data_IF_873192839749
#
_entry.id   IF_873192839749
#
_cell.length_a   1.000
_cell.length_b   1.000
_cell.length_c   1.000
_cell.angle_alpha   90.00
_cell.angle_beta   90.00
_cell.angle_gamma   90.00
#
_symmetry.space_group_name_H-M   'P 1'
#
loop_
_entity.id
_entity.type
_entity.pdbx_description
1 polymer ?
#
# COMPACT_ATOMS: atom_id res chain seq x y z
N UNK A 1 18.00 -8.62 7.88
CA UNK A 1 17.59 -9.54 8.54
C UNK A 1 16.39 -9.92 9.40
N UNK A 2 16.11 -8.37 10.37
CA UNK A 2 14.91 -9.02 11.17
C UNK A 2 13.80 -8.56 10.72
N UNK A 3 13.64 -7.87 9.04
CA UNK A 3 12.49 -7.97 8.72
C UNK A 3 12.10 -9.17 7.52
N UNK A 4 12.68 -9.68 6.95
CA UNK A 4 12.76 -10.80 6.44
C UNK A 4 12.10 -11.98 6.94
N UNK A 5 13.04 -12.40 8.48
CA UNK A 5 12.35 -13.11 9.19
C UNK A 5 10.84 -12.98 9.86
N UNK A 6 10.94 -11.58 10.02
CA UNK A 6 9.46 -11.47 10.96
C UNK A 6 8.38 -11.62 9.82
N UNK A 7 8.65 -11.48 9.36
CA UNK A 7 7.39 -11.24 7.91
C UNK A 7 7.43 -13.17 6.86
N UNK A 8 8.25 -13.59 6.82
CA UNK A 8 8.19 -15.07 6.48
C UNK A 8 8.28 -15.91 7.58
N UNK A 9 8.35 -15.59 8.86
CA UNK A 9 7.86 -16.54 10.06
C UNK A 9 6.43 -16.41 10.11
N UNK A 10 5.69 -15.22 10.08
CA UNK A 10 4.11 -15.45 10.32
C UNK A 10 3.60 -15.73 9.10
N UNK A 11 3.95 -15.45 7.87
CA UNK A 11 3.72 -15.86 6.56
C UNK A 11 3.61 -17.56 6.50
N UNK A 12 4.51 -18.28 6.88
CA UNK A 12 4.83 -19.59 6.97
C UNK A 12 4.06 -20.21 8.15
N UNK A 13 3.92 -19.90 9.15
CA UNK A 13 3.03 -20.08 10.60
C UNK A 13 1.35 -20.19 10.32
N UNK A 14 1.15 -19.37 8.91
CA UNK A 14 -0.71 -19.17 8.43
C UNK A 14 -0.49 -20.01 7.17
N UNK A 15 0.65 -20.73 6.77
CA UNK A 15 0.52 -20.94 4.96
C UNK A 15 0.18 -20.39 4.37
N UNK A 16 0.79 -19.02 4.15
CA UNK A 16 0.63 -17.52 3.65
C UNK A 16 2.28 -18.30 2.62
N UNK A 17 2.17 -17.45 1.22
CA UNK A 17 3.79 -17.05 0.48
C UNK A 17 4.11 -16.17 1.36
N UNK A 18 5.65 -15.92 1.45
CA UNK A 18 6.25 -14.70 1.57
C UNK A 18 5.85 -13.34 1.21
N UNK A 19 5.81 -12.30 2.32
CA UNK A 19 6.10 -11.02 1.43
C UNK A 19 7.29 -10.59 0.64
N UNK A 20 7.92 -11.16 1.14
CA UNK A 20 9.60 -10.87 0.46
C UNK A 20 10.02 -12.18 -0.41
N UNK A 21 10.55 -12.61 -1.68
CA UNK A 21 10.96 -13.52 -1.98
C UNK A 21 12.61 -13.91 -1.60
N UNK A 22 13.02 -12.73 -1.20
CA UNK A 22 14.53 -13.23 -0.38
C UNK A 22 15.29 -12.05 0.60
N UNK A 23 15.93 -12.13 1.40
CA UNK A 23 16.33 -11.16 2.55
C UNK A 23 17.30 -9.97 1.83
N UNK A 24 17.75 -10.27 0.36
CA UNK A 24 18.11 -9.22 -0.29
C UNK A 24 17.04 -8.32 -0.58
N UNK A 25 15.68 -8.68 -0.97
CA UNK A 25 14.76 -8.21 -1.33
C UNK A 25 14.48 -6.52 -0.10
N UNK A 26 14.09 -7.86 1.27
CA UNK A 26 13.70 -6.73 2.15
C UNK A 26 14.40 -6.06 2.87
N UNK A 27 15.99 -6.48 2.52
CA UNK A 27 17.33 -5.49 2.72
C UNK A 27 17.10 -4.10 2.34
N UNK A 28 17.19 -4.27 0.48
CA UNK A 28 16.96 -3.33 -0.42
C UNK A 28 16.01 -2.41 -0.10
N UNK A 29 14.67 -2.62 0.17
CA UNK A 29 13.54 -1.89 1.29
C UNK A 29 13.51 -1.32 1.51
N UNK A 30 14.27 -1.88 3.29
CA UNK A 30 14.82 -1.13 4.45
C UNK A 30 16.17 0.01 3.98
N UNK A 31 16.74 -0.19 3.08
CA UNK A 31 18.31 0.99 2.51
C UNK A 31 17.27 1.62 1.73
N UNK A 32 16.43 1.74 1.19
CA UNK A 32 15.64 2.91 0.28
C UNK A 32 14.81 3.47 1.53
N UNK A 33 14.14 2.89 2.33
CA UNK A 33 13.31 3.70 3.38
C UNK A 33 14.25 4.82 4.35
N UNK A 34 15.20 3.81 4.95
CA UNK A 34 16.31 4.92 6.28
C UNK A 34 17.08 5.57 4.68
N UNK A 35 17.07 5.36 3.62
CA UNK A 35 17.86 6.78 3.06
C UNK A 35 16.56 7.68 3.06
N UNK A 36 15.65 7.99 2.85
CA UNK A 36 14.34 9.12 2.28
C UNK A 36 14.02 9.84 3.39
N UNK A 37 14.71 11.26 3.19
CA UNK A 37 14.16 12.15 3.99
C UNK A 37 12.79 12.48 4.46
N UNK A 38 11.68 11.92 3.87
CA UNK A 38 10.48 11.85 4.25
C UNK A 38 10.08 10.77 4.41
N UNK A 39 10.41 9.77 5.15
CA UNK A 39 10.42 8.29 6.08
C UNK A 39 11.34 8.92 7.47
N UNK A 40 10.09 8.99 8.03
CA UNK A 40 10.93 8.69 10.09
C UNK A 40 11.17 7.77 10.24
N UNK A 41 12.32 7.07 10.44
CA UNK A 41 12.47 5.33 11.06
C UNK A 41 12.92 5.57 12.39
N UNK A 42 12.42 4.19 12.83
CA UNK A 42 12.68 4.10 14.20
C UNK A 42 13.43 2.01 14.19
N UNK A 43 14.39 2.01 15.35
CA UNK A 43 14.78 0.92 15.44
C UNK A 43 14.98 0.82 16.80
N UNK A 44 14.43 -0.69 17.21
CA UNK A 44 14.73 -0.74 18.83
C UNK A 44 16.06 -1.78 18.46
N UNK A 45 17.00 -1.56 19.47
CA UNK A 45 18.33 -2.01 19.84
C UNK A 45 18.14 -3.13 21.29
N UNK A 46 18.75 -4.31 21.09
CA UNK A 46 18.58 -4.97 23.15
C UNK A 46 20.30 -5.54 22.83
N UNK A 47 21.00 -5.05 23.61
CA UNK A 47 22.65 -5.66 24.16
C UNK A 47 23.17 -5.42 22.83
N UNK A 48 23.41 -4.59 21.98
CA UNK A 48 24.04 -4.35 20.87
C UNK A 48 23.48 -4.91 19.14
N UNK A 49 22.36 -5.42 19.38
CA UNK A 49 21.45 -6.04 18.61
C UNK A 49 20.03 -5.08 18.36
N UNK A 50 20.06 -5.05 16.53
CA UNK A 50 18.55 -3.89 16.32
C UNK A 50 17.77 -5.77 16.16
N UNK A 51 16.78 -5.55 16.93
CA UNK A 51 15.62 -6.14 17.31
C UNK A 51 14.15 -5.88 16.96
N UNK A 52 14.35 -5.06 16.39
CA UNK A 52 13.13 -4.57 15.63
C UNK A 52 12.96 -3.17 14.85
N UNK A 53 11.72 -2.85 13.82
CA UNK A 53 11.83 -1.40 13.36
C UNK A 53 10.42 -1.08 13.16
N UNK A 54 10.59 0.33 12.54
CA UNK A 54 9.23 0.85 12.29
C UNK A 54 9.36 2.10 11.46
N UNK A 55 8.36 2.38 10.52
CA UNK A 55 8.59 4.07 9.39
C UNK A 55 7.10 4.37 9.35
N UNK A 56 7.75 5.90 9.64
CA UNK A 56 6.31 6.29 9.41
C UNK A 56 6.50 7.36 7.86
N UNK A 57 6.00 7.00 7.14
CA UNK A 57 6.00 8.00 5.62
C UNK A 57 5.04 9.19 5.97
N UNK A 58 5.90 10.32 5.78
CA UNK A 58 5.44 11.67 5.57
C UNK A 58 5.45 12.44 3.99
N UNK A 59 5.10 11.13 3.15
CA UNK A 59 5.18 12.22 2.02
C UNK A 59 3.91 12.86 1.45
N UNK A 60 2.89 12.57 2.38
CA UNK A 60 1.39 13.33 2.32
C UNK A 60 1.24 14.47 3.17
N UNK A 61 0.51 15.74 2.85
CA UNK A 61 0.04 16.48 2.97
C UNK A 61 -0.85 16.30 4.37
N UNK A 62 -1.67 15.74 4.69
CA UNK A 62 -2.58 15.11 5.70
C UNK A 62 -2.50 14.19 6.32
N UNK A 63 -2.36 12.95 5.31
CA UNK A 63 -2.57 11.41 5.52
C UNK A 63 -0.85 10.68 5.64
N UNK A 64 -0.99 9.86 6.73
CA UNK A 64 1.08 9.48 6.77
C UNK A 64 0.68 8.01 6.75
N UNK A 65 1.40 7.52 6.17
CA UNK A 65 1.49 5.84 6.32
C UNK A 65 2.06 5.28 7.00
N UNK A 66 2.18 4.04 7.91
CA UNK A 66 3.28 3.23 9.06
C UNK A 66 3.24 1.89 7.97
N UNK A 67 4.68 1.68 8.15
CA UNK A 67 4.98 0.26 8.13
C UNK A 67 6.72 0.35 6.93
N UNK A 68 7.11 -0.87 7.11
CA UNK A 68 6.75 -2.04 7.55
C UNK A 68 6.78 -2.00 9.22
N UNK A 69 6.17 -2.55 10.24
CA UNK A 69 6.52 -2.52 11.53
C UNK A 69 7.05 -4.24 11.69
N UNK A 70 8.50 -4.41 11.93
CA UNK A 70 9.07 -5.39 13.03
C UNK A 70 9.66 -5.61 13.76
N UNK A 71 9.53 -7.00 14.12
CA UNK A 71 10.10 -7.23 15.48
C UNK A 71 10.63 -8.43 15.31
N UNK A 72 11.84 -8.74 15.83
CA UNK A 72 12.33 -10.20 15.79
C UNK A 72 11.95 -11.25 16.71
N UNK A 73 11.80 -12.08 15.59
CA UNK A 73 10.69 -13.78 15.97
C UNK A 73 10.86 -14.02 17.93
N UNK A 74 12.24 -13.88 18.13
CA UNK A 74 12.64 -14.50 19.70
C UNK A 74 12.56 -13.08 20.65
N UNK A 75 11.94 -11.94 20.25
CA UNK A 75 11.82 -10.92 21.02
C UNK A 75 10.22 -10.41 20.95
N UNK A 76 9.51 -10.99 20.62
CA UNK A 76 8.02 -10.73 20.19
C UNK A 76 7.48 -11.24 21.47
N UNK A 77 6.27 -10.60 21.69
CA UNK A 77 5.30 -10.90 23.08
C UNK A 77 5.72 -9.84 24.38
N UNK A 78 7.46 -9.02 24.24
CA UNK A 78 7.42 -7.88 25.01
C UNK A 78 7.51 -6.66 24.86
N UNK A 79 6.23 -6.75 24.69
CA UNK A 79 6.01 -5.09 24.43
C UNK A 79 6.40 -4.37 22.97
N UNK A 80 7.50 -4.47 22.52
CA UNK A 80 8.50 -3.69 21.83
C UNK A 80 7.42 -3.11 20.56
N UNK A 81 6.78 -4.06 19.43
CA UNK A 81 5.91 -3.70 18.53
C UNK A 81 4.79 -2.40 19.01
N UNK A 82 4.75 -2.86 20.25
CA UNK A 82 3.58 -1.37 20.51
C UNK A 82 4.32 -0.40 21.33
N UNK A 83 5.97 -0.33 21.31
CA UNK A 83 6.43 0.63 21.79
C UNK A 83 7.28 1.44 20.01
N UNK A 84 7.37 0.92 19.45
CA UNK A 84 7.84 0.95 17.82
C UNK A 84 6.14 1.86 17.30
N UNK A 85 4.92 1.29 17.65
CA UNK A 85 3.91 1.94 17.01
C UNK A 85 3.83 3.41 17.79
N UNK A 86 3.96 3.14 19.20
CA UNK A 86 3.97 4.62 20.08
C UNK A 86 4.69 5.84 19.52
N UNK A 87 6.14 5.62 18.92
CA UNK A 87 6.87 6.19 18.81
C UNK A 87 6.68 6.83 17.66
N UNK A 88 6.04 6.17 16.30
CA UNK A 88 5.79 6.80 15.16
C UNK A 88 4.47 7.25 15.24
N UNK A 89 3.60 7.29 16.21
CA UNK A 89 2.13 8.11 16.35
C UNK A 89 2.22 9.04 17.01
N UNK A 90 3.40 9.35 17.87
CA UNK A 90 4.19 10.70 18.39
C UNK A 90 4.63 11.64 17.52
N UNK A 91 5.48 11.03 16.46
CA UNK A 91 5.96 11.85 15.35
C UNK A 91 4.38 12.31 14.41
N UNK A 92 3.64 11.41 14.13
CA UNK A 92 2.65 11.81 13.48
C UNK A 92 1.85 12.88 13.99
N UNK A 93 1.40 12.95 15.28
CA UNK A 93 0.96 13.84 16.35
C UNK A 93 1.80 15.13 16.00
N UNK A 94 3.19 15.22 16.18
CA UNK A 94 3.96 15.83 15.95
C UNK A 94 3.58 16.87 14.83
N UNK A 95 4.09 16.22 13.87
CA UNK A 95 3.52 16.52 12.59
C UNK A 95 2.66 17.00 12.35
N UNK A 96 1.24 17.08 13.07
CA UNK A 96 0.11 17.36 12.56
C UNK A 96 -0.66 16.70 11.61
N UNK A 97 -0.59 15.50 11.14
CA UNK A 97 -1.27 14.76 10.55
C UNK A 97 -2.90 14.57 10.70
N UNK A 98 -3.08 14.67 9.76
CA UNK A 98 -4.85 14.49 10.10
C UNK A 98 -5.49 13.12 10.19
N UNK A 99 -4.81 12.11 9.25
CA UNK A 99 -4.99 11.08 10.01
C UNK A 99 -3.91 9.80 9.32
N UNK A 100 -3.70 8.95 9.72
CA UNK A 100 -2.60 7.59 9.79
C UNK A 100 -3.14 6.82 9.36
N UNK A 101 -2.26 5.67 8.31
CA UNK A 101 -3.46 4.86 7.60
C UNK A 101 -2.05 3.50 7.61
N UNK A 102 -2.29 2.32 7.86
CA UNK A 102 -2.07 1.29 7.35
C UNK A 102 -2.67 0.01 7.08
N UNK A 103 -1.98 -0.72 6.27
CA UNK A 103 -2.07 -1.68 5.38
C UNK A 103 -1.96 -3.41 6.39
N UNK A 104 -2.69 -3.95 7.41
CA UNK A 104 -2.07 -5.59 7.57
C UNK A 104 -2.47 -6.95 7.01
N UNK A 105 -1.46 -7.58 7.38
CA UNK A 105 -2.30 -9.27 6.84
C UNK A 105 -3.47 -9.41 7.94
N UNK A 106 -4.59 -10.14 7.25
CA UNK A 106 -5.92 -10.21 7.95
C UNK A 106 -5.79 -11.26 8.91
N UNK A 107 -5.10 -12.28 8.62
CA UNK A 107 -4.63 -13.47 9.46
C UNK A 107 -3.51 -13.35 10.50
N UNK A 108 -3.27 -11.91 10.63
CA UNK A 108 -2.10 -12.05 12.02
C UNK A 108 -3.02 -11.18 12.98
N UNK A 109 -3.99 -12.14 13.87
CA UNK A 109 -4.52 -11.43 14.72
C UNK A 109 -3.50 -10.58 16.33
N UNK A 110 -2.67 -10.97 15.88
CA UNK A 110 -1.57 -9.92 17.43
C UNK A 110 -1.59 -8.78 16.37
N UNK A 111 -1.12 -8.30 15.59
CA UNK A 111 -1.01 -7.33 14.98
C UNK A 111 -2.72 -6.63 14.64
N UNK A 112 -3.54 -7.58 14.32
CA UNK A 112 -5.03 -6.26 14.39
C UNK A 112 -5.61 -6.28 15.69
N UNK A 113 -4.74 -6.79 16.82
CA UNK A 113 -5.41 -6.92 18.08
C UNK A 113 -4.47 -5.59 19.15
N UNK A 114 -3.13 -5.66 18.59
CA UNK A 114 -2.41 -4.19 18.63
C UNK A 114 -2.64 -2.88 17.98
N UNK A 115 -2.90 -2.86 16.59
CA UNK A 115 -3.45 -1.87 16.02
C UNK A 115 -4.95 -0.83 16.64
N UNK A 116 -6.00 -2.02 16.84
CA UNK A 116 -7.43 -1.71 17.13
C UNK A 116 -6.95 -1.34 18.98
N UNK A 117 -6.14 -1.82 19.36
CA UNK A 117 -5.66 -0.89 20.81
C UNK A 117 -4.87 0.28 21.09
N UNK A 118 -4.41 0.56 19.81
CA UNK A 118 -3.81 2.02 19.46
C UNK A 118 -5.07 3.06 18.98
N UNK A 119 -5.98 2.34 18.58
CA UNK A 119 -6.78 3.28 18.33
C UNK A 119 -7.24 3.77 17.09
N UNK A 120 -6.29 2.46 15.99
CA UNK A 120 -6.63 2.00 14.76
C UNK A 120 -8.25 0.99 14.45
N UNK A 121 -9.25 1.86 13.35
CA UNK A 121 -10.12 1.12 13.23
C UNK A 121 -10.06 0.59 11.90
N UNK A 122 -10.74 -0.55 11.43
CA UNK A 122 -10.79 -1.32 10.28
C UNK A 122 -11.91 -0.51 9.08
N UNK A 123 -10.98 -0.44 8.05
CA UNK A 123 -11.79 0.58 7.20
C UNK A 123 -12.19 -0.35 6.02
N UNK A 124 -11.10 -1.29 5.55
CA UNK A 124 -11.20 -1.86 3.81
C UNK A 124 -10.77 -3.37 4.40
N UNK A 125 -11.59 -4.12 4.11
CA UNK A 125 -10.78 -5.70 3.99
C UNK A 125 -10.74 -5.63 2.29
N UNK A 126 -9.37 -5.79 2.42
CA UNK A 126 -8.74 -6.11 1.24
C UNK A 126 -8.55 -7.59 0.47
N UNK A 127 -8.09 -8.18 -0.87
CA UNK A 127 -7.59 -8.97 -1.63
C UNK A 127 -6.67 -8.71 -2.06
N UNK A 128 -5.86 -9.55 -1.56
CA UNK A 128 -4.09 -9.38 -2.99
C UNK A 128 -4.20 -10.45 -3.99
N UNK A 129 -4.53 -9.46 -5.06
CA UNK A 129 -4.68 -10.26 -6.33
C UNK A 129 -3.44 -10.48 -7.18
N UNK A 130 -3.21 -11.70 -7.81
CA UNK A 130 -2.00 -11.96 -8.48
C UNK A 130 -2.28 -13.07 -9.93
N UNK A 131 -1.81 -12.73 -10.95
CA UNK A 131 -1.75 -13.45 -12.00
C UNK A 131 -0.64 -13.31 -13.08
N UNK A 132 -1.10 -14.14 -14.70
CA UNK A 132 -0.39 -13.64 -15.80
C UNK A 132 -0.83 -12.28 -15.97
N UNK A 133 -0.45 -11.34 -16.63
CA UNK A 133 -0.34 -10.14 -18.05
C UNK A 133 -1.94 -10.58 -18.10
N UNK A 134 -3.00 -9.84 -18.29
CA UNK A 134 -4.38 -10.21 -19.05
C UNK A 134 -4.34 -9.58 -20.31
N UNK A 135 -3.61 -8.36 -20.95
CA UNK A 135 -3.10 -8.00 -21.72
C UNK A 135 -4.94 -7.72 -22.74
N UNK A 136 -5.76 -7.14 -21.95
CA UNK A 136 -7.16 -6.53 -22.72
C UNK A 136 -7.22 -5.07 -22.69
N UNK A 137 -7.67 -5.02 -23.92
CA UNK A 137 -8.17 -3.45 -24.11
C UNK A 137 -9.77 -3.14 -23.85
N UNK A 138 -9.82 -2.21 -22.84
CA UNK A 138 -11.10 -1.89 -22.63
C UNK A 138 -11.66 -1.15 -23.64
N UNK A 139 -12.81 -1.12 -24.27
CA UNK A 139 -13.15 -0.08 -25.76
C UNK A 139 -13.92 1.46 -25.17
N UNK A 140 -12.59 1.84 -25.94
CA UNK A 140 -13.20 3.87 -25.41
C UNK A 140 -11.95 4.48 -23.97
N UNK A 141 -11.41 3.74 -23.54
CA UNK A 141 -10.25 3.93 -22.36
C UNK A 141 -8.83 3.47 -23.32
N UNK A 142 -8.04 4.64 -23.06
CA UNK A 142 -6.79 4.45 -23.29
C UNK A 142 -5.84 4.58 -22.40
N UNK A 143 -5.13 4.01 -22.67
CA UNK A 143 -3.92 3.79 -20.75
C UNK A 143 -2.58 3.88 -21.84
N UNK A 144 -1.72 5.25 -21.35
CA UNK A 144 -0.91 5.37 -21.59
C UNK A 144 0.66 5.92 -20.60
N UNK A 145 2.00 5.71 -20.87
CA UNK A 145 2.63 6.36 -19.81
C UNK A 145 2.44 7.70 -19.44
N UNK A 146 1.95 8.08 -18.10
CA UNK A 146 2.39 9.41 -17.39
C UNK A 146 3.06 10.38 -17.03
N UNK A 147 2.93 11.59 -17.27
CA UNK A 147 3.89 12.85 -17.59
C UNK A 147 4.15 13.65 -16.58
N UNK A 148 5.30 14.63 -16.65
CA UNK A 148 5.16 15.39 -15.55
C UNK A 148 3.92 16.41 -15.33
N UNK A 149 3.56 16.64 -16.98
CA UNK A 149 2.50 17.51 -16.78
C UNK A 149 1.15 16.98 -17.18
N UNK A 150 0.52 15.92 -16.35
CA UNK A 150 -0.55 14.92 -15.65
C UNK A 150 -0.59 15.27 -14.71
N UNK A 151 0.40 15.73 -14.05
CA UNK A 151 0.54 14.99 -12.20
C UNK A 151 -0.60 15.65 -11.30
N UNK A 152 -0.16 17.15 -11.70
CA UNK A 152 -1.52 17.67 -11.20
C UNK A 152 -3.16 17.60 -11.47
N UNK A 153 -3.34 16.96 -12.56
CA UNK A 153 -4.69 16.57 -13.17
C UNK A 153 -4.84 15.35 -12.47
N UNK A 154 -4.17 14.34 -12.63
CA UNK A 154 -4.18 12.98 -11.48
C UNK A 154 -4.09 13.10 -9.97
N UNK A 155 -3.25 14.34 -9.61
CA UNK A 155 -3.35 14.49 -7.71
C UNK A 155 -5.11 14.99 -7.49
N UNK A 156 -5.43 16.45 -8.78
CA UNK A 156 -6.84 16.39 -8.26
C UNK A 156 -8.32 15.32 -8.67
N UNK A 157 -7.76 14.42 -9.09
CA UNK A 157 -8.45 12.98 -9.22
C UNK A 157 -8.36 12.16 -8.09
N UNK A 158 -7.46 12.28 -7.45
CA UNK A 158 -6.91 11.54 -6.27
C UNK A 158 -7.99 12.07 -5.25
N UNK A 159 -7.25 13.46 -4.82
CA UNK A 159 -8.14 14.05 -3.70
C UNK A 159 -9.46 14.19 -4.02
N UNK A 160 -10.34 13.85 -4.95
CA UNK A 160 -11.78 14.00 -5.43
C UNK A 160 -12.25 12.30 -5.27
N UNK A 161 -11.43 11.55 -5.32
CA UNK A 161 -11.96 10.39 -5.33
C UNK A 161 -11.28 9.68 -3.44
N UNK A 162 -10.04 9.73 -3.61
CA UNK A 162 -9.15 9.06 -1.99
C UNK A 162 -9.60 10.14 -0.97
N UNK A 163 -10.02 11.48 -1.24
CA UNK A 163 -10.40 12.69 -0.38
C UNK A 163 -8.90 13.46 0.41
N UNK A 164 -7.30 12.93 -0.28
CA UNK A 164 -6.35 13.53 0.50
C UNK A 164 -5.54 13.52 -0.76
N UNK A 165 -4.09 14.19 -0.76
CA UNK A 165 -2.83 14.55 -1.88
C UNK A 165 -2.14 13.52 -1.70
N UNK A 166 -1.86 12.71 -2.67
CA UNK A 166 -0.29 11.95 -2.98
C UNK A 166 0.30 12.40 -4.29
N UNK A 167 0.20 13.73 -4.82
CA UNK A 167 0.93 13.70 -5.67
C UNK A 167 2.76 14.02 -5.42
N UNK A 168 3.18 13.98 -4.31
CA UNK A 168 4.59 13.65 -4.09
C UNK A 168 4.82 12.30 -4.59
N UNK A 169 4.01 11.06 -4.27
CA UNK A 169 4.52 9.53 -4.56
C UNK A 169 3.86 9.70 -5.95
N UNK A 170 3.11 9.97 -7.01
CA UNK A 170 2.85 10.07 -8.00
C UNK A 170 3.82 10.90 -9.08
N UNK A 171 4.72 11.90 -8.35
CA UNK A 171 5.79 12.63 -9.19
C UNK A 171 6.91 11.77 -9.18
N UNK A 172 7.21 10.92 -7.85
CA UNK A 172 8.08 9.73 -7.80
C UNK A 172 7.82 8.68 -8.97
N UNK A 173 6.74 8.10 -8.86
CA UNK A 173 6.42 6.86 -9.94
C UNK A 173 6.44 7.79 -11.07
N UNK A 174 6.46 9.04 -11.74
CA UNK A 174 6.49 9.13 -13.26
C UNK A 174 7.98 9.47 -13.34
N UNK A 175 8.52 10.08 -12.84
CA UNK A 175 9.96 9.96 -12.54
C UNK A 175 10.85 8.38 -12.42
N UNK A 176 10.01 7.52 -12.27
CA UNK A 176 10.98 6.41 -12.33
C UNK A 176 10.14 5.40 -13.38
N UNK A 177 9.19 6.07 -14.44
CA UNK A 177 8.19 5.31 -15.46
C UNK A 177 7.75 4.81 -15.25
N UNK A 178 6.91 4.59 -13.91
CA UNK A 178 6.08 3.24 -13.84
C UNK A 178 4.72 4.01 -13.61
N UNK A 179 4.35 5.12 -13.70
CA UNK A 179 2.83 5.58 -13.29
C UNK A 179 2.49 5.81 -15.13
N UNK A 180 1.44 5.03 -14.66
CA UNK A 180 0.27 5.07 -16.06
C UNK A 180 -0.90 6.18 -15.67
N UNK A 181 -1.43 6.50 -16.98
CA UNK A 181 -3.11 7.21 -16.66
C UNK A 181 -3.74 6.49 -17.70
N UNK A 182 -5.08 6.80 -17.23
CA UNK A 182 -6.32 6.76 -18.35
C UNK A 182 -6.99 7.53 -18.89
N UNK A 183 -6.93 7.59 -20.25
CA UNK A 183 -8.02 8.72 -21.13
C UNK A 183 -9.02 8.29 -21.91
N UNK A 184 -10.18 8.99 -21.02
CA UNK A 184 -11.83 8.90 -21.76
C UNK A 184 -12.55 9.70 -22.23
N UNK A 185 -13.13 10.07 -23.35
CA UNK A 185 -13.54 11.09 -23.87
C UNK A 185 -12.64 12.39 -24.13
N UNK A 186 -11.35 12.01 -23.97
CA UNK A 186 -10.36 13.43 -24.48
C UNK A 186 -10.06 13.74 -23.07
N UNK A 187 -10.13 12.95 -21.80
CA UNK A 187 -9.51 13.83 -20.81
C UNK A 187 -8.69 12.71 -19.60
N UNK A 188 -8.34 12.73 -18.65
CA UNK A 188 -7.60 12.04 -17.71
C UNK A 188 -9.11 11.26 -16.38
N UNK A 189 -8.98 9.99 -16.54
CA UNK A 189 -9.68 9.65 -15.77
C UNK A 189 -9.47 8.62 -14.70
N UNK A 190 -8.21 8.51 -14.74
CA UNK A 190 -7.82 7.37 -13.76
C UNK A 190 -6.30 7.56 -14.14
N UNK A 191 -6.05 7.40 -12.95
CA UNK A 191 -4.25 6.90 -13.25
C UNK A 191 -3.77 5.45 -12.20
N UNK A 192 -2.21 5.28 -12.32
CA UNK A 192 -2.20 4.21 -11.49
C UNK A 192 -0.43 4.90 -11.33
N UNK A 193 0.39 4.99 -9.71
CA UNK A 193 1.40 4.52 -10.16
C UNK A 193 2.10 3.47 -9.82
N UNK A 194 1.59 2.39 -9.95
CA UNK A 194 2.07 1.06 -10.50
C UNK A 194 0.61 0.63 -10.05
N UNK A 195 0.42 -0.84 -11.13
CA UNK A 195 -0.55 -2.23 -10.33
C UNK A 195 0.42 -2.82 -9.91
N UNK A 196 0.46 -2.87 -8.64
CA UNK A 196 1.15 -3.99 -7.75
C UNK A 196 0.73 -3.15 -6.25
N UNK A 197 2.16 -3.96 -5.31
CA UNK A 197 2.02 -4.27 -4.56
C UNK A 197 2.15 -2.60 -3.44
N UNK A 198 3.10 -1.97 -4.03
CA UNK A 198 3.37 -0.71 -3.52
C UNK A 198 3.00 0.88 -4.04
N UNK A 199 2.34 0.25 -5.48
CA UNK A 199 0.97 1.15 -6.02
C UNK A 199 -0.06 1.34 -5.45
N UNK A 200 -0.92 2.90 -6.07
CA UNK A 200 -1.98 2.76 -5.78
C UNK A 200 -2.60 3.21 -6.99
N UNK A 201 -4.15 2.78 -7.61
CA UNK A 201 -4.32 3.35 -8.39
C UNK A 201 -5.89 4.10 -8.10
N UNK A 202 -6.77 4.82 -8.60
CA UNK A 202 -7.69 5.21 -8.61
C UNK A 202 -8.70 5.73 -10.57
N UNK A 203 -9.52 5.88 -10.28
CA UNK A 203 -10.35 6.07 -11.55
C UNK A 203 -11.95 6.44 -10.96
N UNK A 204 -12.34 7.53 -12.22
CA UNK A 204 -14.05 7.81 -11.76
C UNK A 204 -14.69 6.38 -11.54
N UNK A 205 -14.48 5.39 -11.93
CA UNK A 205 -15.57 3.87 -12.14
C UNK A 205 -14.30 2.84 -12.24
N UNK A 206 -14.76 1.53 -12.39
CA UNK A 206 -14.07 0.27 -12.40
C UNK A 206 -13.60 0.13 -13.69
N UNK A 207 -14.22 1.00 -14.64
CA UNK A 207 -13.96 0.90 -16.10
C UNK A 207 -11.94 0.86 -16.51
N UNK A 208 -11.79 2.21 -15.45
CA UNK A 208 -10.25 2.76 -15.56
C UNK A 208 -9.72 1.87 -14.94
N UNK A 209 -10.49 1.44 -13.98
CA UNK A 209 -8.95 0.23 -13.34
C UNK A 209 -8.81 -1.13 -14.08
N UNK A 210 -10.06 -1.23 -14.62
CA UNK A 210 -9.67 -2.66 -15.57
C UNK A 210 -9.13 -2.02 -16.64
N UNK A 211 -8.96 -1.21 -17.35
CA UNK A 211 -8.09 -0.48 -17.99
C UNK A 211 -6.34 -0.60 -17.53
N UNK A 212 -6.70 -0.15 -16.51
CA UNK A 212 -4.84 -0.08 -15.83
C UNK A 212 -4.53 -1.78 -15.50
N UNK A 213 -5.75 -2.66 -15.09
CA UNK A 213 -4.98 -3.77 -14.68
C UNK A 213 -5.12 -4.55 -15.93
N UNK A 214 -5.83 -4.20 -17.34
CA UNK A 214 -5.91 -5.02 -18.12
C UNK A 214 -4.45 -4.74 -19.05
N UNK A 215 -4.00 -3.44 -19.05
CA UNK A 215 -2.66 -3.23 -19.64
C UNK A 215 -1.53 -4.03 -18.97
N UNK A 216 -1.74 -3.93 -17.67
CA UNK A 216 -0.26 -4.30 -16.95
C UNK A 216 0.45 -5.57 -17.37
N UNK A 217 1.37 -5.05 -17.55
CA UNK A 217 2.41 -6.42 -18.32
C UNK A 217 2.79 -7.74 -16.47
N UNK A 218 2.81 -6.56 -15.57
CA UNK A 218 3.54 -7.62 -14.39
C UNK A 218 2.81 -6.76 -13.08
N UNK A 219 2.14 -7.76 -12.48
CA UNK A 219 1.51 -7.13 -11.31
C UNK A 219 2.26 -7.42 -9.94
N UNK A 220 3.50 -6.38 -9.68
CA UNK A 220 4.32 -5.91 -8.68
C UNK A 220 4.21 -6.52 -7.68
N UNK A 221 5.40 -7.06 -7.00
CA UNK A 221 5.92 -7.68 -5.80
C UNK A 221 4.41 -9.40 -5.62
N UNK A 222 3.98 -9.08 -4.41
CA UNK A 222 2.84 -10.23 -3.82
C UNK A 222 1.18 -10.36 -4.86
N UNK A 223 1.34 -8.86 -5.72
CA UNK A 223 0.24 -8.58 -6.45
C UNK A 223 -0.45 -7.13 -6.00
N UNK A 224 -1.95 -6.95 -6.42
CA UNK A 224 -2.00 -5.58 -6.44
C UNK A 224 -3.83 -6.01 -5.03
N UNK A 225 -3.62 -4.81 -4.40
CA UNK A 225 -4.47 -4.75 -3.06
C UNK A 225 -5.77 -4.26 -4.10
N UNK A 226 -7.13 -4.92 -3.55
CA UNK A 226 -8.69 -5.03 -4.04
C UNK A 226 -9.55 -4.59 -2.95
N UNK A 227 -10.46 -3.75 -2.75
CA UNK A 227 -10.99 -3.90 -1.95
C UNK A 227 -11.90 -4.94 -1.97
N UNK A 228 -12.43 -5.78 -1.07
CA UNK A 228 -13.82 -7.24 -1.67
C UNK A 228 -14.97 -6.32 -1.33
N UNK A 229 -15.21 -5.34 -1.08
CA UNK A 229 -16.23 -4.56 -0.71
C UNK A 229 -16.51 -4.60 -2.86
N UNK A 230 -15.78 -3.81 -3.10
CA UNK A 230 -15.55 -3.61 -4.78
C UNK A 230 -15.28 -5.03 -5.65
N UNK A 231 -17.27 -5.87 -5.34
CA UNK A 231 -17.50 -6.83 -5.95
C UNK A 231 -17.25 -7.08 -7.05
N UNK A 232 -18.00 -6.11 -8.24
CA UNK A 232 -18.06 -6.13 -9.42
C UNK A 232 -16.23 -6.50 -9.87
N UNK A 233 -15.65 -5.43 -10.12
CA UNK A 233 -14.09 -5.57 -9.95
C UNK A 233 -13.45 -6.74 -9.68
N UNK A 234 -13.74 -7.33 -8.53
CA UNK A 234 -13.29 -8.66 -7.87
C UNK A 234 -13.42 -9.54 -8.43
N UNK A 235 -15.21 -9.79 -9.07
CA UNK A 235 -15.52 -10.68 -9.78
C UNK A 235 -14.86 -10.85 -11.25
N UNK A 236 -14.57 -9.30 -11.75
CA UNK A 236 -14.01 -9.44 -12.66
C UNK A 236 -12.65 -9.84 -13.25
N UNK A 237 -11.70 -9.51 -12.42
CA UNK A 237 -10.69 -9.76 -11.98
C UNK A 237 -10.49 -11.46 -11.65
N UNK A 238 -11.29 -12.00 -11.06
CA UNK A 238 -11.16 -13.48 -11.24
C UNK A 238 -11.99 -14.20 -12.13
N UNK A 239 -12.97 -13.56 -12.92
CA UNK A 239 -13.09 -13.94 -14.11
C UNK A 239 -11.98 -14.09 -15.57
N UNK A 240 -10.89 -13.02 -15.28
CA UNK A 240 -9.99 -12.87 -16.16
C UNK A 240 -8.61 -13.91 -15.76
N UNK A 241 -8.88 -14.75 -14.90
CA UNK A 241 -7.58 -15.72 -14.51
C UNK A 241 -6.39 -15.45 -13.37
N UNK A 242 -7.24 -14.15 -12.92
CA UNK A 242 -6.41 -13.28 -11.47
C UNK A 242 -6.93 -14.40 -10.04
N UNK A 243 -5.81 -14.55 -8.92
CA UNK A 243 -6.29 -15.10 -7.78
C UNK A 243 -6.34 -14.29 -6.77
N UNK A 244 -6.54 -14.63 -5.46
CA UNK A 244 -6.10 -14.44 -4.23
C UNK A 244 -5.00 -15.28 -3.90
N UNK A 245 -3.87 -14.53 -3.18
CA UNK A 245 -2.96 -14.67 -2.87
C UNK A 245 -3.16 -14.89 -1.22
N UNK A 246 -3.54 -13.18 -1.05
CA UNK A 246 -3.92 -13.20 0.79
C UNK A 246 -4.97 -12.04 1.44
N UNK A 247 -5.80 -12.43 2.34
CA UNK A 247 -6.54 -11.72 2.97
C UNK A 247 -5.79 -10.10 3.29
N UNK A 248 -5.80 -9.31 2.95
CA UNK A 248 -5.16 -7.81 4.24
C UNK A 248 -6.58 -6.98 4.30
N UNK A 249 -6.23 -5.99 5.55
CA UNK A 249 -6.80 -5.21 5.85
C UNK A 249 -6.09 -3.61 6.34
N UNK A 250 -7.00 -3.14 5.62
CA UNK A 250 -6.77 -1.13 6.00
C UNK A 250 -7.43 -0.71 6.95
N UNK A 251 -6.18 -0.12 7.90
CA UNK A 251 -6.91 0.69 8.61
C UNK A 251 -6.46 1.76 9.00
N UNK A 252 -6.99 2.77 9.49
CA UNK A 252 -7.18 4.09 10.36
C UNK A 252 -7.10 4.33 11.30
N UNK A 253 -6.28 5.43 12.00
CA UNK A 253 -6.23 6.04 12.85
C UNK A 253 -6.74 7.92 12.67
N UNK A 254 -7.71 8.32 13.64
CA UNK A 254 -7.89 9.84 12.82
C UNK A 254 -9.14 9.97 11.33
N UNK A 255 -8.54 10.93 10.49
CA UNK A 255 -9.18 10.87 9.50
C UNK A 255 -9.34 9.90 8.30
N UNK A 256 -10.23 9.81 8.33
CA UNK A 256 -10.64 8.46 6.79
C UNK A 256 -11.75 9.47 5.97
N UNK A 257 -11.71 9.52 4.68
CA UNK A 257 -12.80 10.13 3.92
C UNK A 257 -13.64 8.62 3.20
N UNK A 258 -14.80 8.56 2.83
CA UNK A 258 -15.55 7.95 2.13
C UNK A 258 -14.84 8.21 0.84
N UNK A 259 -14.46 7.02 -0.56
CA UNK A 259 -14.49 7.22 -1.65
C UNK A 259 -15.61 7.58 -2.55
N UNK A 260 -14.78 8.20 -3.61
CA UNK A 260 -16.14 8.60 -4.55
C UNK A 260 -16.29 8.01 -5.86
N UNK A 261 -14.94 7.38 -5.78
CA UNK A 261 -15.05 5.99 -7.34
C UNK A 261 -14.29 5.30 -6.79
N UNK A 262 -13.62 4.43 -7.85
CA UNK A 262 -12.64 3.03 -7.84
C UNK A 262 -11.32 3.30 -7.30
N UNK A 263 -10.85 2.40 -6.62
CA UNK A 263 -9.49 2.78 -6.26
C UNK A 263 -8.63 1.50 -5.78
N UNK A 264 -7.69 1.33 -5.99
CA UNK A 264 -6.54 -0.08 -5.22
C UNK A 264 -5.43 0.79 -4.60
N UNK A 265 -5.47 0.65 -3.25
CA UNK A 265 -4.92 1.09 -2.27
C UNK A 265 -3.70 0.47 -2.51
N UNK A 266 -2.57 1.29 -1.86
CA UNK A 266 -0.95 0.20 -1.84
C UNK A 266 -1.08 -0.04 -0.54
N UNK A 267 0.77 -1.06 -0.46
CA UNK A 267 0.32 -1.68 0.94
C UNK A 267 0.78 -0.52 2.12
N UNK A 268 1.00 0.84 1.66
CA UNK A 268 1.73 2.14 2.65
C UNK A 268 -0.07 2.65 3.26
N UNK A 269 -0.67 2.72 2.10
CA UNK A 269 -1.99 2.92 2.40
C UNK A 269 -3.30 2.92 0.92
#
# INVERSE_FOLDING_TARGET
MVCYEAFKTISEEHNFPPDFPSSEVACGLLSSLLSRPDVYSVVAERAGRVVGSNFLWEEGATIAGIGPLTVAPDVQNGALGRRLMEDVLVRARQKRFAGVRLVQAAYHNRSLALYTKLGFEVREPLATLQGSALRLDIPGYNVRPAHDKDADTCNRLCQNIHGHDRGQELRHAIQQGTATVVEHAGRITGYATLIGFFGHAVGESNEELKALIGTTDVFAGPGFLLPTRNGELFRWCLQHGLRVVQPMTLMSLGLYNRRSGAFLPSILF
#
